data_IF_025441775248
#
_entry.id   IF_025441775248
#
_cell.length_a   1.000
_cell.length_b   1.000
_cell.length_c   1.000
_cell.angle_alpha   90.00
_cell.angle_beta   90.00
_cell.angle_gamma   90.00
#
_symmetry.space_group_name_H-M   'P 1'
#
loop_
_entity.id
_entity.type
_entity.pdbx_description
1 polymer ?
#
# COMPACT_ATOMS: atom_id res chain seq x y z
N UNK A 1 -1.26 -10.79 -1.12
CA UNK A 1 -0.02 -10.47 -0.96
C UNK A 1 0.16 -10.63 0.19
N UNK A 2 0.78 -11.48 0.70
CA UNK A 2 1.15 -10.74 2.41
C UNK A 2 1.79 -9.21 2.51
N UNK A 3 0.88 -8.22 3.19
CA UNK A 3 2.11 -7.13 3.11
C UNK A 3 3.39 -6.81 3.95
N UNK A 4 4.51 -5.98 3.34
CA UNK A 4 5.94 -6.00 3.83
C UNK A 4 5.52 -4.86 4.65
N UNK A 5 5.79 -5.10 6.24
CA UNK A 5 6.11 -4.29 7.45
C UNK A 5 6.95 -3.32 7.11
N UNK A 6 8.10 -3.91 6.81
CA UNK A 6 9.54 -2.62 6.72
C UNK A 6 9.20 -1.89 5.46
N UNK A 7 8.74 -2.16 4.28
CA UNK A 7 7.72 -1.11 3.24
C UNK A 7 6.81 -0.48 3.92
N UNK A 8 5.93 -0.73 4.67
CA UNK A 8 4.86 -0.44 5.82
C UNK A 8 5.40 1.03 6.52
N UNK A 9 6.49 0.60 6.97
CA UNK A 9 7.20 1.51 8.08
C UNK A 9 7.43 2.39 7.26
N UNK A 10 8.40 2.44 6.21
CA UNK A 10 9.46 3.37 5.45
C UNK A 10 8.31 4.31 4.69
N UNK A 11 7.28 3.78 4.08
CA UNK A 11 5.69 4.31 3.66
C UNK A 11 5.51 5.49 4.53
N UNK A 12 4.97 5.19 5.50
CA UNK A 12 4.58 5.92 6.63
C UNK A 12 5.53 7.04 7.33
N UNK A 13 6.96 6.81 7.40
CA UNK A 13 8.04 7.60 7.90
C UNK A 13 8.16 8.95 6.42
N UNK A 14 7.94 8.22 5.38
CA UNK A 14 8.21 9.58 4.28
C UNK A 14 6.81 9.69 3.76
N UNK A 15 5.50 9.53 4.14
CA UNK A 15 4.27 10.36 3.76
C UNK A 15 4.25 11.31 3.95
N UNK A 16 3.69 12.24 3.52
CA UNK A 16 3.90 14.02 3.86
C UNK A 16 1.85 13.91 4.24
N UNK A 17 0.99 12.54 3.50
CA UNK A 17 -0.23 12.73 4.38
C UNK A 17 -0.89 12.12 5.36
N UNK A 18 0.41 11.32 5.83
CA UNK A 18 -0.09 10.42 7.14
C UNK A 18 0.74 11.17 8.31
N UNK A 19 -0.04 11.55 8.99
CA UNK A 19 0.33 12.10 10.38
C UNK A 19 -0.12 11.16 11.74
N UNK A 20 1.24 10.68 12.32
CA UNK A 20 1.35 10.14 13.48
C UNK A 20 0.76 10.67 14.81
N UNK A 21 0.09 10.12 15.83
CA UNK A 21 -0.11 10.68 17.50
C UNK A 21 1.06 10.39 18.34
N UNK A 22 1.60 11.55 19.06
CA UNK A 22 2.49 11.28 19.72
C UNK A 22 2.33 10.65 20.79
N UNK A 23 0.95 10.10 21.37
CA UNK A 23 1.23 9.69 22.14
C UNK A 23 1.34 7.60 22.22
N UNK A 24 1.91 7.06 21.14
CA UNK A 24 2.42 5.82 21.25
C UNK A 24 1.81 4.88 21.09
N UNK A 25 2.28 3.38 20.93
CA UNK A 25 1.52 2.83 20.41
C UNK A 25 1.03 2.18 21.32
N UNK A 26 -0.75 1.89 20.77
CA UNK A 26 -1.38 0.85 21.60
C UNK A 26 -1.19 0.06 22.41
N UNK A 27 -1.65 -0.36 23.47
CA UNK A 27 -1.17 -1.36 24.65
C UNK A 27 -1.77 -2.77 24.04
N UNK A 28 -1.11 -4.04 23.90
CA UNK A 28 -1.67 -5.46 23.22
C UNK A 28 -3.04 -6.01 24.39
N UNK A 29 -3.15 -5.59 25.37
CA UNK A 29 -4.66 -5.79 25.71
C UNK A 29 -5.93 -5.06 25.26
N UNK A 30 -5.39 -3.81 24.84
CA UNK A 30 -6.60 -2.80 23.87
C UNK A 30 -6.91 -3.63 22.90
N UNK A 31 -6.23 -3.92 21.93
CA UNK A 31 -6.34 -4.43 20.97
C UNK A 31 -6.57 -5.94 20.97
N UNK A 32 -6.21 -6.75 21.59
CA UNK A 32 -6.97 -7.88 22.24
C UNK A 32 -7.94 -7.63 22.57
N UNK A 33 -8.72 -6.95 23.60
CA UNK A 33 -10.08 -6.35 23.93
C UNK A 33 -10.72 -6.14 22.70
N UNK A 34 -9.96 -5.19 21.53
CA UNK A 34 -11.17 -4.85 20.47
C UNK A 34 -11.42 -5.82 19.98
N UNK A 35 -10.38 -7.03 19.62
CA UNK A 35 -10.67 -7.90 18.82
C UNK A 35 -11.66 -8.99 19.53
N UNK A 36 -11.99 -9.14 20.60
CA UNK A 36 -12.93 -10.29 21.21
C UNK A 36 -14.35 -9.58 21.21
N UNK A 37 -14.32 -8.05 20.38
CA UNK A 37 -15.36 -7.22 20.14
C UNK A 37 -15.83 -7.83 18.70
N UNK A 38 -14.70 -7.42 18.16
CA UNK A 38 -15.20 -7.14 16.85
C UNK A 38 -14.77 -8.06 15.92
N UNK A 39 -14.37 -9.46 16.42
CA UNK A 39 -13.51 -10.41 15.51
C UNK A 39 -12.19 -10.37 15.23
N UNK A 40 -11.44 -10.97 14.90
CA UNK A 40 -10.02 -10.70 14.26
C UNK A 40 -9.67 -9.22 13.60
N UNK A 41 -8.63 -8.63 13.66
CA UNK A 41 -8.27 -7.15 12.68
C UNK A 41 -7.35 -7.66 11.85
N UNK A 42 -7.57 -7.00 10.42
CA UNK A 42 -6.60 -6.87 9.49
C UNK A 42 -5.45 -7.06 9.88
N UNK A 43 -4.25 -7.96 9.76
CA UNK A 43 -2.62 -8.20 10.37
C UNK A 43 -1.85 -6.73 10.29
N UNK A 44 -2.07 -5.81 9.19
CA UNK A 44 -1.41 -4.60 8.80
C UNK A 44 -2.03 -3.56 9.67
N UNK A 45 -3.18 -3.64 9.95
CA UNK A 45 -3.68 -2.63 11.54
C UNK A 45 -3.33 -2.66 12.04
N UNK A 46 -3.87 -4.15 12.90
CA UNK A 46 -3.46 -4.77 14.28
C UNK A 46 -1.79 -3.93 14.12
N UNK A 47 -0.86 -4.31 13.27
CA UNK A 47 0.57 -3.72 13.85
C UNK A 47 0.98 -2.07 13.30
N UNK A 48 0.29 -1.91 12.53
CA UNK A 48 -0.25 -0.23 12.80
C UNK A 48 -0.55 0.40 13.78
N UNK A 49 -1.60 -0.04 14.50
CA UNK A 49 -2.31 -0.04 15.96
C UNK A 49 -0.93 0.10 16.94
N UNK A 50 -0.23 -1.55 17.08
CA UNK A 50 0.72 -1.86 18.15
C UNK A 50 1.92 -0.92 18.34
N UNK A 51 2.26 -0.56 16.84
CA UNK A 51 3.78 0.05 16.08
C UNK A 51 3.15 2.07 16.84
N UNK A 52 1.74 2.38 16.14
CA UNK A 52 1.60 3.59 16.27
C UNK A 52 0.44 4.57 17.05
N UNK A 53 -0.70 3.57 17.57
CA UNK A 53 -1.42 2.87 17.85
C UNK A 53 -2.71 4.39 17.22
N UNK A 54 -2.36 5.57 16.69
CA UNK A 54 -3.30 6.20 16.16
C UNK A 54 -2.61 7.64 15.32
N UNK A 55 -3.42 7.74 14.36
CA UNK A 55 -2.99 8.99 13.27
C UNK A 55 -4.32 9.41 12.24
N UNK A 56 -3.77 10.18 11.52
CA UNK A 56 -4.22 10.87 10.48
C UNK A 56 -4.34 10.73 9.22
N UNK A 57 -4.95 10.50 8.34
CA UNK A 57 -4.92 10.26 7.04
C UNK A 57 -5.75 11.51 6.07
N UNK A 58 -4.66 12.29 5.34
CA UNK A 58 -5.51 13.25 4.76
C UNK A 58 -6.97 14.75 5.97
N UNK A 59 -5.89 14.46 7.26
CA UNK A 59 -6.34 15.18 7.99
C UNK A 59 -7.46 14.78 9.05
N UNK A 60 -8.45 13.76 8.61
CA UNK A 60 -9.37 12.84 9.52
C UNK A 60 -8.46 11.45 9.96
N UNK A 61 -9.16 11.76 10.84
CA UNK A 61 -8.70 10.53 11.94
C UNK A 61 -8.85 8.82 11.42
N UNK A 62 -7.97 8.05 11.41
CA UNK A 62 -7.64 6.38 11.30
C UNK A 62 -8.23 5.99 12.46
N UNK A 63 -9.59 5.21 12.66
CA UNK A 63 -9.92 4.75 13.75
C UNK A 63 -8.72 4.09 14.65
N UNK A 64 -9.00 4.21 16.10
CA UNK A 64 -8.27 3.62 17.35
C UNK A 64 -8.60 2.81 18.24
N UNK A 65 -7.83 2.01 18.64
CA UNK A 65 -8.27 1.05 20.00
C UNK A 65 -8.52 2.17 21.30
N UNK A 66 -9.85 3.20 21.38
CA UNK A 66 -9.84 3.71 22.51
C UNK A 66 -11.14 3.19 23.28
N UNK A 67 -11.03 4.04 24.29
CA UNK A 67 -12.87 3.62 25.12
C UNK A 67 -13.94 3.92 24.19
N UNK A 68 -14.74 2.96 24.52
CA UNK A 68 -16.04 3.32 23.77
C UNK A 68 -16.88 4.26 23.40
N UNK A 69 -16.82 4.95 23.95
CA UNK A 69 -17.50 6.44 23.72
C UNK A 69 -16.72 7.30 22.70
N UNK A 70 -15.30 6.72 22.45
CA UNK A 70 -14.83 7.92 21.93
C UNK A 70 -14.87 7.70 20.60
N UNK A 71 -15.29 8.78 19.57
CA UNK A 71 -15.69 8.48 17.86
C UNK A 71 -14.52 7.87 16.99
N UNK A 72 -13.26 8.13 17.87
CA UNK A 72 -12.41 7.31 17.50
C UNK A 72 -11.48 5.69 17.76
N UNK A 73 -12.57 5.64 18.33
CA UNK A 73 -12.79 3.83 18.62
C UNK A 73 -13.51 3.13 17.52
N UNK A 74 -12.55 2.52 17.40
CA UNK A 74 -12.46 1.31 16.27
C UNK A 74 -14.19 0.07 17.03
N UNK A 75 -14.40 0.25 17.97
CA UNK A 75 -15.38 -0.42 18.58
C UNK A 75 -16.31 0.10 18.58
N UNK A 76 -16.87 1.58 18.22
CA UNK A 76 -17.85 2.50 18.56
C UNK A 76 -18.70 1.86 17.29
N UNK A 77 -19.99 1.94 18.12
CA UNK A 77 -21.16 1.18 17.25
C UNK A 77 -21.49 1.50 15.89
N UNK A 78 -21.36 2.95 15.88
CA UNK A 78 -21.85 3.60 14.58
C UNK A 78 -20.78 3.01 13.07
N UNK A 79 -19.56 2.23 13.60
CA UNK A 79 -18.58 1.82 12.96
C UNK A 79 -19.16 0.63 12.49
N UNK A 80 -19.98 -0.22 12.73
CA UNK A 80 -20.14 -1.91 12.75
C UNK A 80 -21.71 -1.51 11.94
N UNK A 81 -21.25 -2.01 10.40
CA UNK A 81 -22.80 -2.33 9.73
C UNK A 81 -22.68 -3.43 8.86
N UNK A 82 -23.31 -4.43 9.45
CA UNK A 82 -23.18 -5.68 9.04
C UNK A 82 -21.54 -6.51 8.70
N UNK A 83 -21.40 -6.85 7.16
CA UNK A 83 -19.88 -6.99 7.07
C UNK A 83 -19.17 -6.15 7.15
N UNK A 84 -19.13 -4.88 7.63
CA UNK A 84 -18.33 -3.93 7.20
C UNK A 84 -17.92 -2.99 8.34
N UNK A 85 -16.82 -2.61 8.98
CA UNK A 85 -15.83 -2.05 9.84
C UNK A 85 -15.30 -0.35 9.04
N UNK A 86 -16.28 0.08 9.49
CA UNK A 86 -15.68 1.88 9.20
C UNK A 86 -14.38 2.41 10.07
N UNK A 87 -13.46 2.44 9.71
CA UNK A 87 -12.03 2.71 10.31
C UNK A 87 -11.63 3.79 9.94
N UNK A 88 -12.24 4.85 8.54
CA UNK A 88 -11.74 6.27 8.15
C UNK A 88 -12.58 6.43 7.93
N UNK A 89 -13.22 7.96 8.19
CA UNK A 89 -14.20 8.84 7.06
C UNK A 89 -13.61 10.12 6.42
N UNK A 90 -13.82 10.36 5.40
CA UNK A 90 -12.83 11.49 4.87
C UNK A 90 -14.04 12.46 4.96
N UNK A 91 -13.04 13.92 4.67
CA UNK A 91 -13.78 15.08 5.25
C UNK A 91 -14.95 15.46 4.27
N UNK A 92 -14.80 15.27 3.28
CA UNK A 92 -16.03 15.35 2.35
C UNK A 92 -17.24 14.07 2.51
N UNK A 93 -17.13 12.36 3.37
CA UNK A 93 -18.07 12.68 4.25
C UNK A 93 -17.97 10.69 3.85
N UNK A 94 -16.91 10.14 2.59
CA UNK A 94 -17.26 9.14 2.15
C UNK A 94 -16.25 8.54 2.84
N UNK A 95 -16.57 7.29 3.19
CA UNK A 95 -16.33 6.07 4.71
C UNK A 95 -15.47 5.08 3.65
N UNK A 96 -14.37 4.32 4.78
CA UNK A 96 -13.53 3.11 4.32
C UNK A 96 -13.78 2.22 5.14
N UNK A 97 -14.00 1.11 4.72
CA UNK A 97 -14.17 0.09 5.56
C UNK A 97 -13.83 -1.50 5.30
N UNK A 98 -13.75 -2.08 6.08
CA UNK A 98 -13.05 -3.12 6.09
C UNK A 98 -14.39 -4.37 6.09
N UNK A 99 -13.64 -4.78 4.63
CA UNK A 99 -14.67 -5.77 3.90
C UNK A 99 -15.25 -7.34 4.61
N UNK A 100 -15.40 -7.49 5.91
CA UNK A 100 -15.24 -8.62 6.54
C UNK A 100 -15.47 -10.04 6.36
N UNK A 101 -16.43 -9.80 5.16
CA UNK A 101 -16.60 -11.17 4.69
C UNK A 101 -15.90 -11.65 3.01
N UNK A 102 -15.11 -10.90 2.98
CA UNK A 102 -14.19 -10.85 1.99
C UNK A 102 -12.75 -11.26 2.04
N UNK A 103 -12.46 -11.92 3.37
CA UNK A 103 -10.90 -12.09 4.20
C UNK A 103 -10.07 -13.00 3.23
N UNK A 104 -9.04 -12.29 2.81
CA UNK A 104 -7.78 -12.76 1.83
C UNK A 104 -7.19 -13.92 2.52
N UNK A 105 -6.21 -14.57 1.53
CA UNK A 105 -5.40 -15.86 2.19
C UNK A 105 -4.18 -15.80 3.09
N UNK A 106 -3.88 -14.18 2.72
CA UNK A 106 -3.06 -13.55 3.72
C UNK A 106 -3.69 -13.06 5.19
N UNK A 107 -4.71 -13.62 5.31
CA UNK A 107 -5.84 -12.90 6.70
C UNK A 107 -6.27 -11.69 6.80
N UNK A 108 -5.39 -10.68 5.80
CA UNK A 108 -6.09 -9.47 5.75
C UNK A 108 -7.87 -9.18 4.89
N UNK A 109 -8.11 -7.87 4.87
CA UNK A 109 -9.87 -8.10 4.46
C UNK A 109 -9.69 -6.54 3.82
N UNK A 110 -10.14 -6.94 2.49
CA UNK A 110 -9.93 -5.83 1.29
C UNK A 110 -10.70 -4.28 1.91
N UNK A 111 -10.09 -3.31 1.70
CA UNK A 111 -10.87 -1.88 2.17
C UNK A 111 -11.64 -1.22 0.81
N UNK A 112 -12.63 -1.34 1.23
CA UNK A 112 -13.74 -0.66 0.59
C UNK A 112 -14.10 0.55 0.71
N UNK A 113 -14.21 1.25 -0.33
CA UNK A 113 -15.26 2.81 0.27
C UNK A 113 -16.38 3.04 -0.11
N UNK A 114 -17.13 3.52 0.75
CA UNK A 114 -18.65 3.87 0.63
C UNK A 114 -18.80 5.35 -0.01
N UNK A 115 -19.45 5.45 -1.01
CA UNK A 115 -19.69 7.06 -1.31
C UNK A 115 -20.90 7.63 -0.62
N UNK A 116 -21.16 8.81 -0.13
CA UNK A 116 -21.85 9.11 1.32
C UNK A 116 -23.44 9.51 0.58
N UNK A 117 -23.26 9.33 -0.83
CA UNK A 117 -25.08 9.98 -1.63
C UNK A 117 -25.52 8.81 -1.63
N UNK A 118 -25.06 8.02 -2.30
CA UNK A 118 -25.64 6.52 -2.66
C UNK A 118 -25.73 5.17 -1.71
N UNK A 119 -24.44 5.49 -1.12
CA UNK A 119 -23.78 4.12 -0.24
C UNK A 119 -22.99 2.97 -1.14
N UNK A 120 -23.25 3.72 -2.56
CA UNK A 120 -22.22 2.22 -3.26
C UNK A 120 -20.81 2.26 -2.83
N UNK A 121 -20.87 0.85 -3.32
CA UNK A 121 -18.91 0.18 -2.87
C UNK A 121 -18.15 -0.05 -3.88
N UNK A 122 -17.04 0.84 -3.51
CA UNK A 122 -15.81 0.63 -4.76
C UNK A 122 -14.63 0.13 -4.10
N UNK A 123 -13.87 -1.00 -4.70
CA UNK A 123 -12.95 -1.50 -4.44
C UNK A 123 -11.90 -0.89 -4.18
N UNK A 124 -11.39 -0.25 -3.10
CA UNK A 124 -9.80 0.50 -3.17
C UNK A 124 -8.93 -0.82 -2.92
N UNK A 125 -8.77 -1.03 -2.13
CA UNK A 125 -6.99 -2.01 -1.78
C UNK A 125 -7.61 -3.48 -1.00
N UNK A 126 -6.31 -4.44 -1.41
CA UNK A 126 -6.60 -5.62 -1.08
C UNK A 126 -6.18 -5.71 0.85
N UNK A 127 -5.72 -4.97 1.20
CA UNK A 127 -5.41 -4.67 2.34
C UNK A 127 -4.90 -3.70 3.30
N UNK A 128 -4.95 -3.32 4.81
CA UNK A 128 -4.85 -2.03 5.51
C UNK A 128 -3.76 -1.20 4.58
N UNK A 129 -2.87 -2.20 5.02
CA UNK A 129 -1.10 -1.41 4.39
C UNK A 129 -1.06 -1.22 2.93
N UNK A 130 -2.01 -1.77 2.21
CA UNK A 130 -2.11 -1.45 0.95
C UNK A 130 -3.18 -0.29 0.39
N UNK A 131 -3.88 0.04 1.09
CA UNK A 131 -4.89 1.37 1.53
C UNK A 131 -4.10 2.56 1.52
N UNK A 132 -3.31 2.17 2.55
CA UNK A 132 -1.98 3.98 3.05
C UNK A 132 -1.25 3.06 1.76
N UNK A 133 -0.74 2.83 1.21
CA UNK A 133 -0.57 2.82 -0.58
C UNK A 133 -1.27 3.69 -1.27
N UNK A 134 -1.96 3.22 -1.33
CA UNK A 134 -2.94 4.19 -2.67
C UNK A 134 -3.12 5.50 -2.29
N UNK A 135 -3.31 5.69 -1.07
CA UNK A 135 -3.51 7.05 -0.21
C UNK A 135 -2.06 7.95 -0.46
N UNK A 136 -1.09 7.24 -0.63
CA UNK A 136 0.23 7.91 -0.67
C UNK A 136 0.53 8.13 -1.93
N UNK A 137 0.01 7.18 -2.68
CA UNK A 137 0.04 7.37 -4.07
C UNK A 137 -0.66 8.46 -4.98
N UNK A 138 -1.85 8.79 -4.34
CA UNK A 138 -2.47 9.94 -4.46
C UNK A 138 -1.92 11.50 -4.13
N UNK A 139 -1.30 11.47 -3.19
CA UNK A 139 -1.24 12.35 -2.09
C UNK A 139 0.05 12.67 -2.95
N UNK A 140 0.89 11.94 -3.57
CA UNK A 140 2.09 12.15 -4.54
C UNK A 140 1.94 12.68 -6.21
N UNK A 141 0.36 12.38 -6.03
CA UNK A 141 0.03 12.74 -7.52
C UNK A 141 0.84 11.52 -8.74
N UNK A 142 0.78 10.36 -8.00
CA UNK A 142 0.75 9.03 -8.98
C UNK A 142 -0.46 8.51 -9.21
N UNK A 143 -1.42 8.79 -8.48
CA UNK A 143 -2.43 8.43 -9.18
C UNK A 143 -3.01 7.14 -8.50
N UNK A 144 -3.03 6.05 -9.69
CA UNK A 144 -3.46 4.73 -9.42
C UNK A 144 -1.98 3.92 -9.42
N UNK A 145 -0.63 4.88 -9.59
CA UNK A 145 0.63 4.34 -9.51
C UNK A 145 1.22 4.10 -11.57
N UNK A 146 2.11 3.80 -11.53
CA UNK A 146 3.01 4.50 -12.89
C UNK A 146 2.27 2.97 -14.06
N UNK A 147 2.42 2.21 -13.79
CA UNK A 147 1.21 1.04 -14.64
C UNK A 147 0.50 0.54 -14.05
N UNK A 148 -0.18 -0.41 -14.31
CA UNK A 148 -1.55 -1.01 -13.71
C UNK A 148 -0.96 -2.11 -12.77
N UNK A 149 0.02 -2.56 -13.36
CA UNK A 149 0.49 -4.37 -12.30
C UNK A 149 1.41 -3.14 -11.25
N UNK A 150 1.88 -2.23 -11.09
CA UNK A 150 2.07 -1.87 -10.00
C UNK A 150 1.38 -1.20 -8.80
N UNK A 151 0.12 -0.49 -9.81
CA UNK A 151 -1.10 -0.34 -9.21
C UNK A 151 -1.73 -1.58 -8.12
N UNK A 152 -1.65 -2.88 -9.03
CA UNK A 152 -1.86 -3.78 -8.44
C UNK A 152 -1.14 -4.46 -7.41
N UNK A 153 -0.18 -4.16 -7.45
CA UNK A 153 0.94 -4.32 -5.90
C UNK A 153 0.72 -3.14 -4.56
N UNK A 154 0.46 -2.14 -4.91
CA UNK A 154 0.30 -1.06 -4.19
C UNK A 154 -0.73 -1.31 -3.55
N UNK A 155 -2.05 -1.61 -4.55
CA UNK A 155 -3.44 -2.05 -3.25
C UNK A 155 -3.50 -3.31 -2.40
N UNK A 156 -2.42 -4.00 -2.52
CA UNK A 156 -1.51 -5.24 -2.20
C UNK A 156 -0.98 -5.04 -0.92
N UNK A 157 0.36 -4.42 -0.83
CA UNK A 157 1.31 -3.51 -0.45
C UNK A 157 2.03 -2.70 -0.54
N UNK A 158 2.59 -2.10 0.02
CA UNK A 158 3.35 -0.57 -0.14
C UNK A 158 4.95 -0.35 -0.85
N UNK A 159 5.22 -2.21 -1.48
CA UNK A 159 6.54 -2.31 -1.22
C UNK A 159 6.81 -4.17 -1.35
N UNK A 160 7.75 -4.27 -1.86
CA UNK A 160 8.48 -6.08 -1.09
C UNK A 160 9.55 -5.78 -1.00
N UNK A 161 10.22 -6.01 -0.19
CA UNK A 161 11.54 -6.68 0.09
C UNK A 161 11.74 -8.10 -0.09
N UNK A 162 12.22 -8.95 -0.77
CA UNK A 162 11.77 -10.25 -0.90
C UNK A 162 13.81 -10.66 -0.25
N UNK A 163 13.61 -12.21 -0.20
CA UNK A 163 14.66 -12.18 1.12
C UNK A 163 15.83 -12.97 0.04
N UNK A 164 15.65 -12.76 -1.63
CA UNK A 164 16.56 -12.61 -1.77
C UNK A 164 17.33 -11.23 -2.57
N UNK A 165 17.30 -9.79 -1.63
CA UNK A 165 17.20 -8.45 -1.34
C UNK A 165 17.18 -7.91 -2.68
N UNK A 166 16.10 -8.20 -3.90
CA UNK A 166 15.11 -7.68 -4.44
C UNK A 166 14.39 -6.75 -4.02
N UNK A 167 14.43 -5.58 -4.27
CA UNK A 167 13.15 -4.43 -3.75
C UNK A 167 12.53 -4.12 -4.69
N UNK A 168 11.10 -3.96 -4.57
CA UNK A 168 10.10 -3.68 -5.28
C UNK A 168 9.38 -2.06 -4.68
N UNK A 169 9.62 -0.87 -5.02
CA UNK A 169 9.21 0.04 -4.62
C UNK A 169 7.86 0.47 -4.36
N UNK A 170 7.65 1.33 -2.90
CA UNK A 170 6.39 1.54 -3.06
C UNK A 170 6.24 3.30 -3.86
N UNK A 171 5.11 3.90 -3.27
CA UNK A 171 4.82 5.14 -3.58
C UNK A 171 5.93 6.19 -3.29
N UNK A 172 6.24 5.70 -2.11
CA UNK A 172 7.20 6.50 -1.68
C UNK A 172 8.37 6.96 -1.77
N UNK A 173 9.32 5.71 -2.62
CA UNK A 173 10.53 5.67 -3.36
C UNK A 173 10.31 5.44 -4.59
N UNK A 174 9.57 5.25 -5.66
CA UNK A 174 9.61 5.19 -6.97
C UNK A 174 9.83 6.87 -7.91
N UNK A 175 9.31 7.99 -7.16
CA UNK A 175 9.34 9.18 -7.70
C UNK A 175 11.02 9.28 -7.78
N UNK A 176 11.88 9.39 -6.50
CA UNK A 176 12.87 9.78 -6.09
C UNK A 176 13.72 8.99 -7.24
N UNK A 177 13.50 7.51 -7.00
CA UNK A 177 14.70 6.64 -7.85
C UNK A 177 14.44 7.13 -9.20
N UNK A 178 13.46 7.47 -10.01
CA UNK A 178 13.43 7.63 -11.41
C UNK A 178 13.92 8.80 -11.64
N UNK A 179 13.75 9.71 -10.76
CA UNK A 179 14.39 11.28 -11.00
C UNK A 179 16.52 10.99 -10.89
N UNK A 180 16.76 10.11 -9.51
CA UNK A 180 17.90 10.03 -9.20
C UNK A 180 18.88 9.60 -10.40
N UNK A 181 18.35 8.37 -11.29
CA UNK A 181 18.85 8.06 -12.58
C UNK A 181 18.00 8.05 -14.02
N UNK A 182 17.49 9.67 -13.52
CA UNK A 182 17.19 10.11 -14.80
C UNK A 182 16.07 9.47 -16.03
N UNK A 183 15.85 8.81 -15.32
CA UNK A 183 14.72 6.99 -16.26
C UNK A 183 14.18 7.83 -17.25
N UNK A 184 13.26 9.10 -17.05
CA UNK A 184 12.68 9.69 -17.89
C UNK A 184 13.68 10.30 -18.85
N UNK A 185 14.82 10.70 -18.61
CA UNK A 185 15.28 11.02 -20.52
C UNK A 185 16.11 10.11 -21.23
N UNK A 186 16.28 9.01 -19.99
CA UNK A 186 17.56 7.88 -20.78
C UNK A 186 16.43 6.53 -21.41
N UNK A 187 15.44 6.01 -20.85
CA UNK A 187 15.10 5.42 -21.06
C UNK A 187 13.30 5.77 -21.07
N UNK A 188 13.28 6.14 -21.90
CA UNK A 188 11.25 7.23 -22.08
C UNK A 188 10.29 6.87 -22.06
N UNK A 189 10.52 5.18 -22.07
CA UNK A 189 9.53 4.42 -22.62
C UNK A 189 8.67 2.95 -21.27
N UNK A 190 10.38 3.47 -20.37
CA UNK A 190 10.38 2.59 -19.13
C UNK A 190 9.85 3.74 -18.16
N UNK A 191 10.23 2.50 -16.96
CA UNK A 191 10.14 3.07 -15.30
C UNK A 191 10.74 2.17 -14.31
N UNK A 192 12.08 2.28 -13.62
CA UNK A 192 12.78 2.15 -13.07
C UNK A 192 11.42 1.57 -11.76
N UNK A 193 11.17 0.65 -11.28
CA UNK A 193 10.18 -0.10 -10.51
C UNK A 193 10.89 -1.15 -9.19
N UNK A 194 12.42 -0.58 -9.35
CA UNK A 194 13.14 -1.80 -8.22
C UNK A 194 14.07 -1.44 -8.83
N UNK A 195 14.96 -2.59 -7.42
CA UNK A 195 16.44 -2.76 -8.04
C UNK A 195 16.82 -3.89 -7.16
N UNK A 196 18.06 -4.79 -7.47
CA UNK A 196 18.88 -5.64 -6.71
C UNK A 196 19.83 -5.92 -5.53
N UNK A 197 19.47 -3.81 -5.33
CA UNK A 197 20.55 -3.90 -3.93
C UNK A 197 22.54 -3.93 -4.73
N UNK A 198 22.30 -4.49 -5.35
CA UNK A 198 23.70 -4.98 -6.42
C UNK A 198 24.05 -3.77 -7.82
N UNK A 199 22.85 -3.17 -7.76
CA UNK A 199 23.48 -1.91 -9.03
C UNK A 199 22.51 -2.16 -9.90
N UNK A 200 21.82 -3.25 -10.50
CA UNK A 200 20.94 -3.40 -11.18
C UNK A 200 19.43 -2.89 -11.26
N UNK A 201 18.35 -2.21 -12.04
CA UNK A 201 17.45 -1.82 -11.80
C UNK A 201 16.33 -2.82 -12.48
N UNK A 202 15.11 -2.92 -11.88
CA UNK A 202 14.15 -3.39 -12.70
C UNK A 202 13.23 -2.52 -13.01
N UNK A 203 13.20 -2.63 -14.40
CA UNK A 203 12.57 -1.92 -15.11
C UNK A 203 10.94 -2.53 -16.22
N UNK A 204 10.03 -1.37 -16.04
CA UNK A 204 8.95 -2.13 -16.71
C UNK A 204 8.26 -0.96 -17.59
N UNK A 205 7.89 -1.07 -18.95
CA UNK A 205 6.91 0.12 -19.61
C UNK A 205 5.58 0.69 -18.73
N UNK A 206 6.10 1.68 -18.71
CA UNK A 206 4.41 3.00 -18.37
C UNK A 206 3.25 2.88 -19.02
N UNK A 207 3.71 1.99 -20.69
CA UNK A 207 2.84 2.65 -21.74
C UNK A 207 3.00 0.93 -22.85
N UNK A 208 1.74 1.34 -23.72
CA UNK A 208 1.76 0.01 -24.64
C UNK A 208 1.52 -1.04 -24.30
N UNK A 209 1.45 -2.51 -25.19
CA UNK A 209 0.28 -3.47 -24.66
C UNK A 209 1.16 -4.58 -23.42
N UNK A 210 2.65 -4.46 -23.37
CA UNK A 210 3.50 -4.98 -22.28
C UNK A 210 3.38 -4.22 -21.25
N UNK A 211 2.84 -4.59 -19.80
CA UNK A 211 2.99 -3.67 -18.99
C UNK A 211 2.49 -4.72 -17.28
N UNK A 212 3.63 -5.78 -18.02
CA UNK A 212 3.88 -6.97 -16.56
C UNK A 212 4.90 -7.45 -16.59
N UNK A 213 5.67 -8.01 -17.82
CA UNK A 213 6.94 -8.08 -17.42
C UNK A 213 8.16 -6.79 -17.17
N UNK A 214 9.20 -7.73 -16.70
CA UNK A 214 10.07 -6.99 -15.74
C UNK A 214 11.52 -7.16 -16.31
N UNK A 215 12.42 -6.29 -16.64
CA UNK A 215 13.83 -6.22 -16.95
C UNK A 215 14.71 -5.93 -16.33
N UNK A 216 15.56 -6.75 -15.93
CA UNK A 216 16.92 -6.42 -15.37
C UNK A 216 18.05 -5.27 -16.15
N UNK A 217 18.62 -4.71 -15.65
CA UNK A 217 19.09 -3.66 -16.58
C UNK A 217 20.81 -3.22 -15.66
N UNK A 218 21.55 -3.22 -15.44
CA UNK A 218 22.65 -1.95 -14.78
C UNK A 218 22.48 -0.81 -14.45
N UNK A 219 22.25 0.11 -13.72
CA UNK A 219 21.73 1.54 -13.33
C UNK A 219 23.01 2.43 -14.28
N UNK A 220 23.97 1.86 -14.12
CA UNK A 220 24.78 2.67 -15.17
C UNK A 220 24.46 2.32 -16.44
N UNK A 221 23.83 1.52 -16.40
CA UNK A 221 23.67 1.17 -18.96
C UNK A 221 22.18 1.84 -18.85
N UNK A 222 21.75 2.34 -18.36
CA UNK A 222 20.39 3.32 -18.53
C UNK A 222 20.31 4.22 -20.01
N UNK A 223 19.83 3.98 -20.87
CA UNK A 223 20.09 4.91 -21.82
C UNK A 223 20.36 3.68 -23.73
N UNK A 224 20.87 2.73 -23.27
CA UNK A 224 20.99 2.07 -24.37
C UNK A 224 19.22 1.27 -24.75
N UNK A 225 19.38 0.17 -25.69
CA UNK A 225 18.03 -0.19 -25.89
C UNK A 225 17.45 -1.55 -24.84
N UNK A 226 17.15 -0.57 -23.91
CA UNK A 226 16.62 -1.60 -22.96
C UNK A 226 15.47 -3.02 -23.00
N UNK A 227 15.00 -3.06 -24.22
CA UNK A 227 14.16 -3.98 -24.79
C UNK A 227 14.92 -5.11 -24.84
N UNK A 228 16.17 -4.89 -25.67
CA UNK A 228 17.58 -5.90 -26.30
C UNK A 228 18.32 -5.90 -25.49
N UNK A 229 18.73 -4.58 -24.29
CA UNK A 229 20.07 -4.95 -23.41
C UNK A 229 19.44 -5.61 -22.29
N UNK A 230 18.67 -5.23 -21.68
CA UNK A 230 18.34 -6.14 -20.39
C UNK A 230 17.23 -6.94 -20.39
N UNK A 231 17.51 -8.14 -19.73
CA UNK A 231 17.35 -9.48 -19.04
C UNK A 231 16.12 -9.61 -18.84
N UNK A 232 15.43 -10.33 -19.53
CA UNK A 232 13.99 -10.69 -18.97
C UNK A 232 14.27 -11.34 -17.44
N UNK A 233 13.70 -11.17 -16.65
CA UNK A 233 13.11 -11.05 -15.57
C UNK A 233 12.14 -12.77 -14.84
N UNK A 234 11.04 -11.58 -15.37
CA UNK A 234 9.74 -12.53 -15.36
C UNK A 234 8.92 -11.67 -16.72
N UNK A 235 7.95 -12.32 -17.20
CA UNK A 235 7.16 -12.15 -18.08
C UNK A 235 5.82 -11.69 -17.61
N UNK A 236 5.51 -11.84 -15.77
CA UNK A 236 4.46 -11.19 -14.82
C UNK A 236 5.04 -10.97 -13.87
N UNK A 237 5.37 -9.70 -13.04
CA UNK A 237 5.75 -9.59 -11.63
C UNK A 237 4.81 -9.53 -10.59
N UNK A 238 3.12 -10.40 -10.84
CA UNK A 238 2.33 -10.34 -9.75
C UNK A 238 2.90 -11.99 -9.45
N UNK A 239 2.94 -12.69 -10.26
CA UNK A 239 3.00 -14.28 -10.62
C UNK A 239 4.11 -14.64 -9.97
N UNK A 240 5.51 -13.43 -10.34
CA UNK A 240 6.65 -13.77 -9.81
C UNK A 240 6.71 -13.51 -8.53
N UNK A 241 5.96 -12.55 -8.11
CA UNK A 241 6.09 -12.23 -6.24
C UNK A 241 5.43 -13.43 -5.23
N UNK A 242 4.28 -14.31 -5.95
CA UNK A 242 3.68 -15.33 -5.90
C UNK A 242 3.87 -16.90 -5.33
N UNK A 243 5.29 -16.67 -6.65
CA UNK A 243 6.24 -18.06 -6.50
C UNK A 243 7.29 -17.89 -5.75
N UNK A 244 7.37 -16.68 -5.09
CA UNK A 244 8.89 -16.55 -3.83
C UNK A 244 8.68 -16.48 -2.31
#
# INVERSE_FOLDING_TARGET
>A
MRPDLEQLRSLLDASPGLTKRPAGPASRDRIENAQTRLGPLPPSYRWWLGEYGAGWLGGAPIATVAPEESDEAITAGWRSAGPRLCFHTEEDGDEHHFALDRRGADGEWPVVRRDRFDGAEYPVAETFAGFLAVRDALARGLRDGPNPTIAALWRSTPGVLRDDGVLLYGPHQIQERNETFEVRRYAPDWMLVGDDSGGRGLFMRHHGRDRRSVRLLDLGAIGGDLAGDGELLTDNLIDWLGTG
#
